data_IF_838247807016
#
_entry.id   IF_838247807016
#
_cell.length_a   1.000
_cell.length_b   1.000
_cell.length_c   1.000
_cell.angle_alpha   90.00
_cell.angle_beta   90.00
_cell.angle_gamma   90.00
#
_symmetry.space_group_name_H-M   'P 1'
#
loop_
_entity.id
_entity.type
_entity.pdbx_description
1 polymer ?
#
# COMPACT_ATOMS: atom_id res chain seq x y z
N UNK A 1 5.30 17.17 -8.27
CA UNK A 1 5.83 16.11 -8.03
C UNK A 1 4.94 15.34 -6.81
N UNK A 2 4.55 14.18 -7.77
CA UNK A 2 3.24 13.02 -7.28
C UNK A 2 4.36 12.07 -6.28
N UNK A 3 3.83 11.80 -4.79
CA UNK A 3 4.51 11.24 -3.86
C UNK A 3 3.78 9.98 -3.97
N UNK A 4 4.68 9.01 -4.35
CA UNK A 4 4.36 7.30 -4.45
C UNK A 4 5.26 6.42 -3.83
N UNK A 5 4.97 5.19 -3.53
CA UNK A 5 5.72 4.17 -3.08
C UNK A 5 5.65 3.13 -3.89
N UNK A 6 6.29 2.29 -4.39
CA UNK A 6 6.46 1.47 -5.14
C UNK A 6 7.11 0.00 -4.79
N UNK A 7 7.05 -1.33 -4.77
CA UNK A 7 7.34 -2.33 -4.34
C UNK A 7 7.01 -3.59 -5.47
N UNK A 8 8.02 -4.47 -5.81
CA UNK A 8 7.79 -5.67 -6.61
C UNK A 8 8.29 -6.32 -6.11
N UNK A 9 8.08 -7.75 -6.08
CA UNK A 9 8.31 -9.33 -6.00
C UNK A 9 7.34 -10.29 -7.09
N UNK A 10 8.25 -11.10 -7.44
CA UNK A 10 7.69 -12.41 -7.92
C UNK A 10 6.54 -11.94 -9.50
N UNK A 11 7.23 -11.36 -10.23
CA UNK A 11 6.38 -10.48 -11.04
C UNK A 11 4.77 -9.56 -11.07
N UNK A 12 5.16 -9.20 -9.67
CA UNK A 12 3.93 -8.49 -9.31
C UNK A 12 5.15 -7.15 -8.70
N UNK A 13 4.22 -6.27 -9.59
CA UNK A 13 4.91 -4.67 -9.17
C UNK A 13 3.62 -3.86 -8.85
N UNK A 14 3.45 -2.95 -7.77
CA UNK A 14 2.62 -1.94 -7.50
C UNK A 14 3.23 -0.38 -7.17
N UNK A 15 2.47 0.26 -7.59
CA UNK A 15 2.33 1.46 -7.17
C UNK A 15 1.25 2.12 -6.01
N UNK A 16 1.31 2.53 -5.27
CA UNK A 16 0.45 3.44 -4.23
C UNK A 16 0.77 4.78 -4.21
N UNK A 17 -0.44 5.41 -3.94
CA UNK A 17 -0.36 7.29 -3.14
C UNK A 17 -0.53 6.97 -1.80
N UNK A 18 0.33 8.12 -0.70
CA UNK A 18 0.37 7.93 0.46
C UNK A 18 -1.18 7.45 0.76
N UNK A 19 -1.46 6.93 1.98
CA UNK A 19 -2.92 6.48 2.36
C UNK A 19 -3.35 4.97 2.03
N UNK A 20 -2.46 4.47 1.01
CA UNK A 20 -2.83 3.03 0.34
C UNK A 20 -3.13 3.46 -0.72
N UNK A 21 -3.67 4.10 -1.47
CA UNK A 21 -4.52 4.38 -2.72
C UNK A 21 -3.82 3.76 -3.80
N UNK A 22 -4.01 2.55 -4.67
CA UNK A 22 -3.70 2.13 -5.54
C UNK A 22 -3.82 2.69 -6.98
N UNK A 23 -2.16 2.70 -7.21
CA UNK A 23 -2.27 3.77 -8.43
C UNK A 23 -1.80 2.59 -10.01
N UNK A 24 -0.98 2.01 -9.75
CA UNK A 24 -0.97 1.27 -10.63
C UNK A 24 -0.42 -0.43 -10.16
N UNK A 25 -0.76 -1.33 -10.47
CA UNK A 25 -0.55 -2.60 -10.49
C UNK A 25 -0.36 -3.54 -12.25
N UNK A 26 0.66 -4.18 -12.00
CA UNK A 26 1.20 -4.94 -13.01
C UNK A 26 1.92 -6.01 -12.89
N UNK A 27 1.01 -7.56 -13.34
CA UNK A 27 1.34 -8.32 -13.61
C UNK A 27 1.75 -9.21 -14.38
N UNK A 28 3.04 -9.72 -14.32
CA UNK A 28 3.97 -10.56 -15.91
C UNK A 28 3.20 -11.92 -15.59
N UNK A 29 3.39 -12.21 -16.86
CA UNK A 29 2.44 -13.80 -17.01
C UNK A 29 3.28 -15.27 -16.15
N UNK A 30 4.60 -14.63 -15.44
CA UNK A 30 5.29 -15.62 -14.46
C UNK A 30 4.12 -15.86 -13.19
N UNK A 31 3.71 -14.15 -12.95
CA UNK A 31 3.03 -14.17 -11.38
C UNK A 31 1.92 -14.46 -11.24
N UNK A 32 1.24 -14.87 -12.67
CA UNK A 32 -0.53 -15.40 -12.70
C UNK A 32 -0.02 -17.06 -12.31
N UNK A 33 1.40 -17.71 -12.71
CA UNK A 33 1.04 -19.12 -13.01
C UNK A 33 1.21 -19.74 -10.79
N UNK A 34 1.58 -18.37 -10.09
CA UNK A 34 1.69 -19.24 -8.68
C UNK A 34 -0.05 -19.44 -7.94
N UNK A 35 -1.03 -19.24 -9.31
CA UNK A 35 -2.42 -19.44 -8.49
C UNK A 35 -2.45 -18.07 -7.42
N UNK A 36 -3.99 -18.34 -7.78
CA UNK A 36 -4.92 -16.97 -6.81
C UNK A 36 -4.51 -16.50 -5.79
N UNK A 37 -4.73 -17.66 -4.72
CA UNK A 37 -4.03 -17.77 -3.16
C UNK A 37 -2.92 -17.17 -3.37
N UNK A 38 -1.70 -17.59 -3.60
CA UNK A 38 -0.16 -17.12 -3.67
C UNK A 38 0.12 -16.01 -4.37
N UNK A 39 -0.86 -15.70 -5.31
CA UNK A 39 -0.70 -14.35 -6.35
C UNK A 39 -1.63 -13.24 -4.96
N UNK A 40 -2.71 -13.27 -4.73
CA UNK A 40 -3.19 -12.12 -3.64
C UNK A 40 -2.62 -12.20 -2.57
N UNK A 41 -1.93 -12.76 -1.61
CA UNK A 41 -0.53 -12.54 -0.36
C UNK A 41 0.19 -11.78 -1.06
N UNK A 42 0.93 -12.11 -2.36
CA UNK A 42 1.53 -11.21 -2.93
C UNK A 42 1.22 -9.75 -3.18
N UNK A 43 0.20 -9.85 -3.47
CA UNK A 43 -0.21 -8.19 -4.24
C UNK A 43 -0.90 -7.44 -2.75
N UNK A 44 -0.95 -8.04 -1.73
CA UNK A 44 -1.44 -7.05 -0.54
C UNK A 44 -0.37 -6.71 0.45
N UNK A 45 0.95 -8.02 0.40
CA UNK A 45 1.94 -8.01 1.17
C UNK A 45 2.47 -6.71 0.17
N UNK A 46 2.49 -6.35 -1.13
CA UNK A 46 3.26 -4.94 -1.80
C UNK A 46 2.72 -4.01 -1.38
N UNK A 47 1.65 -4.11 -1.60
CA UNK A 47 0.67 -2.93 -1.55
C UNK A 47 0.94 -2.40 -0.06
N UNK A 48 0.73 -2.90 0.59
CA UNK A 48 1.81 -2.61 2.45
C UNK A 48 2.50 -2.10 2.54
N UNK A 49 3.70 -2.52 1.75
CA UNK A 49 5.02 -2.24 1.85
C UNK A 49 4.72 -1.13 1.24
N UNK A 50 4.37 -0.34 0.16
CA UNK A 50 4.57 0.32 -1.05
C UNK A 50 3.67 1.37 -0.37
N UNK A 51 2.71 1.40 0.52
CA UNK A 51 2.00 2.18 1.16
C UNK A 51 3.21 2.77 2.19
N UNK A 52 3.28 1.68 3.28
CA UNK A 52 4.45 2.19 3.99
C UNK A 52 5.66 3.43 3.38
N UNK A 53 6.22 2.96 2.49
CA UNK A 53 7.30 3.79 1.51
C UNK A 53 6.53 5.37 1.10
N UNK A 54 5.17 4.93 0.83
CA UNK A 54 4.43 6.71 0.20
C UNK A 54 4.14 7.44 1.52
N UNK A 55 3.49 7.17 2.73
CA UNK A 55 3.75 7.17 3.78
C UNK A 55 4.76 7.83 4.56
N UNK A 56 5.70 7.71 4.50
CA UNK A 56 6.98 7.77 5.29
C UNK A 56 7.52 9.00 4.09
N UNK A 57 7.47 9.21 3.02
CA UNK A 57 8.15 10.07 1.83
C UNK A 57 6.67 11.11 2.30
N UNK A 58 5.55 10.96 2.31
CA UNK A 58 4.55 12.01 2.83
C UNK A 58 5.43 12.73 4.11
N UNK A 59 5.44 11.71 5.05
CA UNK A 59 5.40 12.73 6.10
C UNK A 59 7.21 13.62 6.23
N UNK A 60 7.67 12.85 5.56
CA UNK A 60 8.56 14.03 5.52
C UNK A 60 9.05 14.83 4.29
N UNK A 61 7.94 14.95 3.44
CA UNK A 61 7.87 16.03 2.62
C UNK A 61 6.82 17.07 3.76
N UNK A 62 6.00 17.07 4.39
CA UNK A 62 5.13 17.46 5.25
C UNK A 62 6.39 18.13 5.92
N UNK A 63 7.25 17.43 6.93
CA UNK A 63 7.78 18.02 7.88
C UNK A 63 8.59 19.02 7.66
N UNK A 64 9.14 18.59 5.88
CA UNK A 64 10.00 20.34 5.38
C UNK A 64 9.48 21.29 5.47
N UNK A 65 8.48 21.33 4.83
CA UNK A 65 7.45 22.29 4.76
C UNK A 65 6.53 23.02 5.60
N UNK A 66 6.49 22.15 6.71
CA UNK A 66 5.46 22.48 7.63
C UNK A 66 5.98 22.57 9.37
N UNK A 67 7.50 21.74 9.20
CA UNK A 67 8.10 21.38 10.64
C UNK A 67 7.76 20.69 11.22
N UNK A 68 7.76 20.19 12.66
CA UNK A 68 7.63 19.20 13.27
C UNK A 68 6.65 19.36 13.77
N UNK A 69 5.81 18.33 12.73
CA UNK A 69 3.91 18.07 12.82
C UNK A 69 4.10 16.66 14.24
N UNK A 70 3.06 16.67 14.94
CA UNK A 70 2.39 15.87 15.66
C UNK A 70 2.13 15.09 15.26
N UNK A 71 2.72 13.32 14.98
CA UNK A 71 2.07 12.04 14.93
C UNK A 71 0.82 12.03 14.81
N UNK A 72 0.23 12.11 15.55
CA UNK A 72 -1.53 12.27 15.52
C UNK A 72 -2.15 13.10 14.24
N UNK A 73 -1.31 14.21 13.92
CA UNK A 73 -1.82 14.80 12.47
C UNK A 73 -1.16 13.72 11.84
N UNK A 74 -0.05 13.13 11.61
CA UNK A 74 -0.03 12.23 10.38
C UNK A 74 -1.15 11.18 9.99
N UNK A 75 -1.56 10.82 11.15
CA UNK A 75 -2.44 9.58 11.86
C UNK A 75 -3.95 10.17 11.06
N UNK A 76 -4.27 11.74 11.46
CA UNK A 76 -5.46 11.93 10.96
C UNK A 76 -5.39 12.35 9.20
N UNK A 77 -4.24 12.23 8.90
CA UNK A 77 -4.21 12.76 7.55
C UNK A 77 -3.90 11.22 6.69
N UNK A 78 -4.28 10.10 7.19
CA UNK A 78 -3.97 8.91 6.38
C UNK A 78 -2.62 8.68 6.21
N UNK A 79 -1.52 8.89 6.97
CA UNK A 79 0.13 8.81 6.88
C UNK A 79 0.09 7.92 7.77
N UNK A 80 -0.42 7.35 9.04
CA UNK A 80 -0.44 6.35 9.76
C UNK A 80 -0.27 5.16 9.33
N UNK A 81 0.36 4.10 10.45
CA UNK A 81 -0.18 2.79 10.35
C UNK A 81 -1.15 1.80 10.54
N UNK A 82 -1.77 1.80 9.38
CA UNK A 82 -3.27 1.74 9.05
C UNK A 82 -4.05 0.36 9.31
N UNK A 83 -4.38 0.56 11.26
CA UNK A 83 -5.45 -0.77 11.40
C UNK A 83 -6.89 -0.94 10.87
N UNK A 84 -7.43 0.62 10.62
CA UNK A 84 -8.54 0.22 9.97
C UNK A 84 -8.91 -0.09 8.59
N UNK A 85 -7.95 0.08 7.67
CA UNK A 85 -7.40 0.12 6.27
C UNK A 85 -7.87 -1.81 6.26
N UNK A 86 -7.01 -2.72 6.95
CA UNK A 86 -7.35 -3.91 7.40
C UNK A 86 -8.83 -4.50 7.86
N UNK A 87 -9.63 -3.66 7.99
CA UNK A 87 -10.63 -3.85 8.47
C UNK A 87 -11.71 -3.84 6.92
N UNK A 88 -11.59 -2.81 6.13
CA UNK A 88 -12.04 -2.36 5.00
C UNK A 88 -11.64 -3.26 3.99
N UNK A 89 -10.24 -3.39 3.97
CA UNK A 89 -9.88 -4.39 2.50
C UNK A 89 -10.33 -5.55 2.76
N UNK A 90 -10.43 -6.12 4.52
CA UNK A 90 -10.92 -7.75 4.90
C UNK A 90 -12.68 -7.47 4.45
N UNK A 91 -13.35 -6.62 4.71
CA UNK A 91 -14.28 -6.23 4.61
C UNK A 91 -14.68 -6.43 3.14
N UNK A 92 -13.65 -5.79 1.56
CA UNK A 92 -13.72 -5.73 0.42
C UNK A 92 -13.72 -6.78 -0.36
N UNK A 93 -12.84 -7.98 0.45
CA UNK A 93 -12.34 -9.34 0.03
C UNK A 93 -12.92 -10.35 0.05
N UNK A 94 -13.10 -11.02 -1.93
CA UNK A 94 -14.07 -11.78 -2.07
C UNK A 94 -13.75 -12.84 -1.02
N UNK A 95 -15.22 -13.92 -1.02
CA UNK A 95 -14.71 -15.04 -0.20
C UNK A 95 -13.81 -16.01 -0.82
N UNK A 96 -14.13 -15.83 -2.59
CA UNK A 96 -13.07 -16.91 -3.15
C UNK A 96 -11.39 -16.56 -2.71
N UNK A 97 -11.71 -15.52 -2.01
CA UNK A 97 -9.74 -15.28 -1.73
C UNK A 97 -9.42 -15.84 -0.18
N UNK A 98 -10.66 -16.17 0.74
CA UNK A 98 -10.53 -16.30 2.07
C UNK A 98 -10.01 -17.65 1.90
N UNK A 99 -10.16 -18.57 1.36
CA UNK A 99 -9.84 -20.12 0.59
C UNK A 99 -7.82 -20.71 1.07
#
# INVERSE_FOLDING_TARGET
>A
MTITGTARRDGVSVEVAPGGALRSLELSPEALRSGGAALSRTILGLVKEAAARANERAKHAVATELGEVAEETFEALGFGRDATSAETAEATTPDSWRA
#
